data_IF_614467210438
#
_entry.id   IF_614467210438
#
_cell.length_a   1.000
_cell.length_b   1.000
_cell.length_c   1.000
_cell.angle_alpha   90.00
_cell.angle_beta   90.00
_cell.angle_gamma   90.00
#
_symmetry.space_group_name_H-M   'P 1'
#
loop_
_entity.id
_entity.type
_entity.pdbx_description
1 polymer ?
#
# COMPACT_ATOMS: atom_id res chain seq x y z
N UNK A 1 11.81 5.01 -13.49
CA UNK A 1 10.23 5.53 -12.31
C UNK A 1 9.87 4.24 -12.14
N UNK A 2 9.30 2.96 -12.43
CA UNK A 2 8.52 1.72 -11.85
C UNK A 2 10.04 1.53 -10.59
N UNK A 3 10.86 1.17 -11.30
CA UNK A 3 12.17 0.63 -10.09
C UNK A 3 12.38 1.93 -8.79
N UNK A 4 11.98 3.23 -9.21
CA UNK A 4 12.09 3.77 -7.81
C UNK A 4 10.50 3.97 -6.71
N UNK A 5 9.68 3.84 -7.58
CA UNK A 5 8.45 3.32 -6.99
C UNK A 5 8.22 2.02 -6.31
N UNK A 6 8.73 0.89 -6.55
CA UNK A 6 9.05 -0.21 -5.94
C UNK A 6 10.15 -0.36 -4.94
N UNK A 7 11.43 0.03 -5.34
CA UNK A 7 12.05 0.33 -4.24
C UNK A 7 11.38 1.38 -3.31
N UNK A 8 10.66 2.13 -2.97
CA UNK A 8 10.41 2.67 -2.24
C UNK A 8 9.30 2.35 -1.13
N UNK A 9 8.15 1.90 -1.69
CA UNK A 9 7.26 0.95 -0.96
C UNK A 9 7.92 -0.26 -0.57
N UNK A 10 8.69 -0.78 -0.73
CA UNK A 10 9.20 -1.63 -0.39
C UNK A 10 10.20 -1.89 0.72
N UNK A 11 10.88 -0.15 0.54
CA UNK A 11 11.89 0.37 1.72
C UNK A 11 10.37 0.46 3.19
N UNK A 12 9.65 1.02 2.68
CA UNK A 12 8.42 1.20 3.27
C UNK A 12 8.18 -0.06 4.27
N UNK A 13 7.55 -0.54 3.53
CA UNK A 13 6.78 -2.10 4.09
C UNK A 13 7.93 -2.81 5.01
N UNK A 14 9.36 -3.00 4.50
CA UNK A 14 10.10 -3.67 5.14
C UNK A 14 11.15 -2.66 6.33
N UNK A 15 11.09 -1.39 6.40
CA UNK A 15 11.96 -0.80 7.30
C UNK A 15 11.23 0.34 7.82
N UNK A 16 10.20 1.08 7.17
CA UNK A 16 10.14 2.00 8.04
C UNK A 16 8.90 1.30 8.68
N UNK A 17 7.75 0.80 8.49
CA UNK A 17 7.14 0.28 9.31
C UNK A 17 7.52 -0.16 10.46
N UNK A 18 8.53 -1.46 10.46
CA UNK A 18 8.58 -1.94 11.84
C UNK A 18 9.68 -0.59 12.32
N UNK A 19 10.49 -0.14 12.36
CA UNK A 19 11.14 0.89 12.72
C UNK A 19 10.05 2.37 13.06
N UNK A 20 8.96 2.38 12.82
CA UNK A 20 7.94 2.95 13.64
C UNK A 20 7.38 2.22 15.07
N UNK A 21 6.97 0.96 14.30
CA UNK A 21 6.40 -0.06 15.79
C UNK A 21 7.52 -0.01 16.72
N UNK A 22 8.70 0.04 16.79
CA UNK A 22 9.65 -0.32 17.26
C UNK A 22 10.25 1.57 18.20
N UNK A 23 10.09 2.52 17.42
CA UNK A 23 9.76 3.80 18.04
C UNK A 23 8.34 4.10 18.93
N UNK A 24 7.61 3.34 18.54
CA UNK A 24 6.03 4.16 19.47
C UNK A 24 6.17 2.91 20.59
N UNK A 25 7.07 1.73 20.71
CA UNK A 25 7.21 1.08 21.75
C UNK A 25 8.40 1.85 22.69
N UNK A 26 8.99 2.65 22.09
CA UNK A 26 10.13 3.58 22.94
C UNK A 26 9.20 4.79 23.33
N UNK A 27 8.37 4.94 22.70
CA UNK A 27 7.52 6.35 23.31
C UNK A 27 6.52 6.01 24.15
N UNK A 28 6.28 4.57 24.64
CA UNK A 28 4.96 3.80 25.23
C UNK A 28 3.70 4.02 24.43
N UNK A 29 3.98 3.90 23.19
CA UNK A 29 2.56 4.23 22.31
C UNK A 29 2.42 2.69 22.37
N UNK A 30 0.91 2.08 22.56
CA UNK A 30 0.88 0.94 21.67
C UNK A 30 0.52 0.54 20.24
N UNK A 31 1.71 0.97 19.25
CA UNK A 31 1.77 1.01 17.88
C UNK A 31 2.14 -1.17 17.64
N UNK A 32 1.16 -1.23 16.77
CA UNK A 32 1.52 -2.91 16.77
C UNK A 32 1.06 -2.82 14.75
N UNK A 33 1.39 -3.92 14.52
CA UNK A 33 0.92 -4.36 12.63
C UNK A 33 -0.09 -5.05 12.60
N UNK A 34 -1.18 -5.12 13.76
CA UNK A 34 -2.42 -5.99 13.69
C UNK A 34 -3.25 -4.47 13.45
N UNK A 35 -3.20 -4.39 11.46
CA UNK A 35 -4.25 -3.29 10.83
C UNK A 35 -5.92 -4.45 10.82
N UNK A 36 -6.71 -3.55 10.58
CA UNK A 36 -7.95 -3.94 10.37
C UNK A 36 -7.85 -4.68 9.38
N UNK A 37 -8.53 -5.73 9.01
CA UNK A 37 -9.05 -7.00 7.81
C UNK A 37 -9.09 -5.95 6.42
N UNK A 38 -10.31 -5.24 6.64
CA UNK A 38 -10.22 -4.27 5.66
C UNK A 38 -8.91 -3.67 4.97
N UNK A 39 -8.45 -2.54 5.90
CA UNK A 39 -6.80 -2.08 5.39
C UNK A 39 -5.73 -3.53 4.85
N UNK A 40 -5.96 -4.67 5.44
CA UNK A 40 -4.63 -5.44 4.97
C UNK A 40 -5.25 -6.32 3.93
N UNK A 41 -6.44 -6.33 3.41
CA UNK A 41 -6.78 -7.17 2.54
C UNK A 41 -6.70 -5.87 1.26
N UNK A 42 -6.78 -4.93 1.80
CA UNK A 42 -6.88 -3.66 0.51
C UNK A 42 -5.44 -3.65 -0.17
N UNK A 43 -4.54 -3.79 0.73
CA UNK A 43 -3.29 -4.11 0.87
C UNK A 43 -2.62 -4.55 -0.12
N UNK A 44 -2.97 -6.04 0.50
CA UNK A 44 -2.50 -6.93 -0.37
C UNK A 44 -2.94 -7.26 -2.04
N UNK A 45 -4.61 -6.76 -2.34
CA UNK A 45 -5.09 -7.16 -3.29
C UNK A 45 -4.20 -5.44 -4.55
N UNK A 46 -4.06 -4.94 -3.69
CA UNK A 46 -2.97 -3.30 -4.55
C UNK A 46 -2.11 -4.00 -4.89
N UNK A 47 -1.53 -4.80 -4.26
CA UNK A 47 -0.08 -5.31 -4.16
C UNK A 47 0.15 -5.70 -5.56
N UNK A 48 -0.90 -6.96 -5.45
CA UNK A 48 -1.09 -8.51 -6.39
C UNK A 48 -1.75 -7.82 -7.92
N UNK A 49 -2.28 -6.38 -7.78
CA UNK A 49 -2.98 -5.51 -9.30
C UNK A 49 -1.42 -4.88 -9.92
N UNK A 50 -0.74 -4.15 -9.06
CA UNK A 50 0.39 -3.37 -9.39
C UNK A 50 1.04 -4.54 -10.20
N UNK A 51 1.48 -5.58 -9.28
CA UNK A 51 2.51 -6.67 -10.16
C UNK A 51 1.64 -7.34 -10.98
N UNK A 52 0.98 -7.53 -11.67
CA UNK A 52 0.28 -8.06 -12.89
C UNK A 52 0.29 -6.88 -13.72
N UNK A 53 0.06 -6.02 -13.29
CA UNK A 53 0.52 -4.75 -14.61
C UNK A 53 2.08 -4.74 -14.86
N UNK A 54 2.71 -4.42 -13.92
CA UNK A 54 4.29 -4.27 -14.09
C UNK A 54 4.87 -5.68 -14.90
N UNK A 55 4.20 -6.91 -14.78
CA UNK A 55 4.77 -8.08 -14.73
C UNK A 55 4.66 -8.31 -16.68
N UNK A 56 4.24 -7.80 -17.20
CA UNK A 56 3.39 -7.51 -18.27
C UNK A 56 4.64 -6.87 -19.50
N UNK A 57 5.23 -5.84 -18.48
CA UNK A 57 7.08 -5.28 -18.97
C UNK A 57 6.87 -3.79 -19.94
N UNK A 58 5.61 -3.80 -20.24
CA UNK A 58 4.38 -2.32 -20.96
C UNK A 58 4.09 -1.88 -20.49
N UNK A 59 3.65 -0.24 -20.73
CA UNK A 59 2.83 0.56 -19.85
C UNK A 59 2.06 1.58 -20.95
N UNK A 60 0.38 1.05 -20.81
CA UNK A 60 -0.45 1.96 -21.51
C UNK A 60 -0.59 3.12 -20.79
N UNK A 61 -1.56 4.22 -21.40
CA UNK A 61 -2.35 5.48 -20.66
C UNK A 61 -3.35 4.54 -19.94
N UNK A 62 -4.29 3.78 -20.73
CA UNK A 62 -5.18 3.34 -20.13
C UNK A 62 -4.83 2.09 -18.72
N UNK A 63 -4.04 1.64 -18.70
CA UNK A 63 -3.30 0.96 -17.53
C UNK A 63 -3.05 1.99 -16.48
N UNK A 64 -2.41 3.02 -16.48
CA UNK A 64 -2.19 4.31 -15.86
C UNK A 64 -3.79 5.06 -15.40
N UNK A 65 -4.55 4.97 -16.37
CA UNK A 65 -5.88 5.63 -15.76
C UNK A 65 -6.68 4.48 -14.95
N UNK A 66 -6.74 3.11 -15.32
CA UNK A 66 -7.10 1.99 -14.22
C UNK A 66 -6.67 2.43 -12.71
N UNK A 67 -5.18 2.28 -12.72
CA UNK A 67 -4.85 2.19 -11.29
C UNK A 67 -4.76 3.71 -10.65
N UNK A 68 -5.28 4.78 -11.28
CA UNK A 68 -5.76 5.95 -10.33
C UNK A 68 -6.90 5.92 -10.06
N UNK A 69 -8.12 5.54 -10.78
CA UNK A 69 -9.30 4.75 -10.23
C UNK A 69 -9.38 3.87 -9.65
N UNK A 70 -8.87 3.11 -9.29
CA UNK A 70 -8.86 2.28 -8.37
C UNK A 70 -8.30 2.74 -7.17
N UNK A 71 -7.37 3.50 -7.02
CA UNK A 71 -6.68 4.18 -6.18
C UNK A 71 -7.94 5.28 -5.53
N UNK A 72 -8.70 5.86 -6.10
CA UNK A 72 -9.60 6.44 -5.77
C UNK A 72 -10.95 6.09 -5.17
N UNK A 73 -10.88 5.10 -5.49
CA UNK A 73 -12.18 3.82 -5.29
C UNK A 73 -11.61 3.68 -3.78
N UNK A 74 -11.00 2.85 -3.59
CA UNK A 74 -9.62 2.43 -2.40
C UNK A 74 -10.04 3.70 -1.39
N UNK A 75 -9.42 4.75 -1.22
CA UNK A 75 -9.80 6.16 -1.06
C UNK A 75 -11.10 6.77 -0.69
N UNK A 76 -12.21 6.01 -1.34
CA UNK A 76 -13.47 6.04 -0.82
C UNK A 76 -14.08 5.83 -0.02
N UNK A 77 -13.54 4.39 -0.13
CA UNK A 77 -14.17 2.71 0.23
C UNK A 77 -13.60 3.31 2.32
N UNK A 78 -12.34 3.74 1.80
CA UNK A 78 -11.45 3.88 3.39
C UNK A 78 -12.47 5.31 3.97
N UNK A 79 -12.87 5.81 3.45
CA UNK A 79 -13.30 7.26 3.95
C UNK A 79 -14.79 6.70 4.37
N UNK A 80 -15.54 5.75 3.85
CA UNK A 80 -16.99 5.35 4.07
C UNK A 80 -17.03 4.63 5.37
N UNK A 81 -16.00 3.45 5.12
CA UNK A 81 -15.37 2.51 6.25
C UNK A 81 -15.02 2.94 7.16
N UNK A 82 -15.65 3.32 8.47
CA UNK A 82 -15.29 4.02 10.11
C UNK A 82 -14.51 2.43 10.21
N UNK A 83 -13.55 2.74 10.24
CA UNK A 83 -12.49 1.73 11.14
C UNK A 83 -12.20 2.09 12.20
#
# INVERSE_FOLDING_TARGET
AMGVAIGSATQIALFVVPVCVLAGWLMNEPMTLAFNAFEAMTYVVSSVIVYVVVADGKSNWLEGAMLIVLYCLVGVALLEITI
#
